data_IF_787612045940
#
_entry.id   IF_787612045940
#
_cell.length_a   1.000
_cell.length_b   1.000
_cell.length_c   1.000
_cell.angle_alpha   90.00
_cell.angle_beta   90.00
_cell.angle_gamma   90.00
#
_symmetry.space_group_name_H-M   'P 1'
#
loop_
_entity.id
_entity.type
_entity.pdbx_description
1 polymer ?
#
# COMPACT_ATOMS: atom_id res chain seq x y z
N UNK A 1 -0.71 -3.16 -9.79
CA UNK A 1 -1.08 -2.69 -8.44
C UNK A 1 -0.49 -1.71 -8.47
N UNK A 2 -0.69 -0.90 -7.08
CA UNK A 2 -0.18 0.28 -6.65
C UNK A 2 -0.18 0.32 -5.07
N UNK A 3 1.13 0.57 -4.56
CA UNK A 3 1.50 0.64 -3.11
C UNK A 3 1.71 1.92 -3.25
N UNK A 4 0.70 2.91 -2.01
CA UNK A 4 1.02 3.97 -1.71
C UNK A 4 1.70 4.24 -0.19
N UNK A 5 2.95 4.74 -0.43
CA UNK A 5 3.69 4.57 0.89
C UNK A 5 4.12 5.97 1.43
N UNK A 6 4.60 6.86 2.68
CA UNK A 6 5.33 7.88 2.80
C UNK A 6 6.16 7.83 3.84
N UNK A 7 7.09 8.62 3.49
CA UNK A 7 8.33 8.56 4.49
C UNK A 7 7.77 9.01 5.90
N UNK A 8 8.58 8.54 6.99
CA UNK A 8 8.45 8.40 8.19
C UNK A 8 7.27 7.80 8.95
N UNK A 9 6.69 6.87 7.76
CA UNK A 9 5.28 6.27 8.60
C UNK A 9 5.72 4.60 8.61
N UNK A 10 5.67 4.18 9.80
CA UNK A 10 6.12 2.88 10.06
C UNK A 10 5.77 1.79 9.84
N UNK A 11 4.34 1.70 9.17
CA UNK A 11 3.35 1.17 8.79
C UNK A 11 3.99 0.33 6.98
N UNK A 12 4.59 1.53 6.84
CA UNK A 12 5.26 1.30 5.19
C UNK A 12 6.41 -0.08 5.20
N UNK A 13 7.01 -0.08 6.09
CA UNK A 13 8.39 -1.06 6.09
C UNK A 13 8.24 -2.80 5.81
N UNK A 14 6.71 -2.56 6.99
CA UNK A 14 6.03 -4.40 6.37
C UNK A 14 5.85 -4.95 5.35
N UNK A 15 5.22 -3.89 4.90
CA UNK A 15 4.88 -4.16 3.48
C UNK A 15 5.53 -3.72 2.61
N UNK A 16 6.33 -2.87 2.30
CA UNK A 16 7.66 -2.85 1.61
C UNK A 16 8.66 -4.32 1.38
N UNK A 17 8.58 -4.76 2.63
CA UNK A 17 9.30 -6.43 2.79
C UNK A 17 8.89 -7.35 2.40
N UNK A 18 7.22 -6.74 2.06
CA UNK A 18 6.39 -8.28 1.99
C UNK A 18 6.32 -7.64 0.44
N UNK A 19 6.27 -6.49 -0.37
CA UNK A 19 6.78 -6.57 -1.38
C UNK A 19 7.19 -7.15 -2.25
N UNK A 20 8.67 -7.15 -1.70
CA UNK A 20 10.15 -7.60 -2.29
C UNK A 20 9.69 -9.13 -2.25
N UNK A 21 9.02 -10.02 -1.11
CA UNK A 21 8.92 -10.94 -1.53
C UNK A 21 7.58 -11.84 -2.83
N UNK A 22 6.57 -10.76 -3.19
CA UNK A 22 5.82 -10.33 -4.46
C UNK A 22 6.49 -11.01 -5.68
N UNK A 23 7.65 -10.15 -5.91
CA UNK A 23 8.77 -10.38 -6.77
C UNK A 23 8.17 -11.50 -8.16
N UNK A 24 7.37 -10.61 -9.36
CA UNK A 24 7.14 -11.89 -9.91
C UNK A 24 6.12 -12.10 -9.58
N UNK A 25 5.19 -12.35 -9.51
CA UNK A 25 3.42 -12.29 -9.60
C UNK A 25 2.50 -11.84 -9.75
N UNK A 26 2.82 -10.42 -9.44
CA UNK A 26 2.24 -9.26 -10.25
C UNK A 26 2.93 -7.93 -10.41
N UNK A 27 2.81 -6.87 -11.22
CA UNK A 27 3.06 -5.69 -11.09
C UNK A 27 2.79 -4.76 -10.35
N UNK A 28 3.60 -4.35 -9.11
CA UNK A 28 3.46 -3.63 -8.11
C UNK A 28 4.46 -2.71 -8.55
N UNK A 29 3.63 -1.29 -8.42
CA UNK A 29 4.12 0.25 -8.59
C UNK A 29 4.14 0.73 -7.24
N UNK A 30 5.27 1.53 -7.12
CA UNK A 30 5.53 2.14 -5.51
C UNK A 30 5.17 3.39 -5.97
N UNK A 31 4.60 4.55 -5.06
CA UNK A 31 4.24 5.79 -5.23
C UNK A 31 4.26 6.09 -3.95
N UNK A 32 5.44 6.92 -3.49
CA UNK A 32 5.71 7.68 -2.51
C UNK A 32 4.67 9.07 -2.46
N UNK A 33 4.31 9.30 -1.74
CA UNK A 33 2.81 10.10 -0.98
C UNK A 33 3.22 11.25 0.29
N UNK A 34 2.31 12.19 0.01
CA UNK A 34 3.01 13.53 1.38
C UNK A 34 1.73 12.69 2.50
N UNK A 35 2.34 12.93 3.64
CA UNK A 35 1.54 12.28 4.90
C UNK A 35 0.16 12.77 5.07
N UNK A 36 0.36 13.66 4.14
CA UNK A 36 -1.56 14.51 4.25
C UNK A 36 -2.55 14.69 3.07
N UNK A 37 -1.88 13.63 1.99
CA UNK A 37 -2.16 13.09 1.09
C UNK A 37 -3.47 12.15 1.17
N UNK A 38 -4.75 12.68 0.69
CA UNK A 38 -5.68 11.74 0.49
C UNK A 38 -5.90 10.63 -0.36
N UNK A 39 -5.16 9.69 -1.02
CA UNK A 39 -5.21 8.82 -1.87
C UNK A 39 -6.33 7.85 -1.84
N UNK A 40 -7.34 7.49 -0.98
CA UNK A 40 -8.43 6.47 -0.79
C UNK A 40 -9.37 7.54 -1.00
N UNK A 41 -10.95 7.71 -2.13
CA UNK A 41 -11.68 8.57 -2.27
C UNK A 41 -12.26 8.83 -1.02
N UNK A 42 -12.55 7.34 -0.36
CA UNK A 42 -13.91 7.19 0.64
C UNK A 42 -13.34 7.62 2.07
N UNK A 43 -12.30 7.82 2.09
CA UNK A 43 -11.64 8.10 3.74
C UNK A 43 -11.64 9.53 3.72
N UNK A 44 -11.94 10.21 4.33
CA UNK A 44 -11.54 11.61 5.44
C UNK A 44 -10.59 12.38 5.66
N UNK A 45 -9.74 10.81 6.31
CA UNK A 45 -8.39 11.27 6.87
C UNK A 45 -7.59 10.56 6.17
N UNK A 46 -6.11 11.45 5.82
CA UNK A 46 -5.27 10.77 5.33
C UNK A 46 -4.84 9.67 5.90
N UNK A 47 -4.71 8.24 5.05
CA UNK A 47 -4.10 7.21 5.24
C UNK A 47 -2.76 6.58 4.58
N UNK A 48 -1.81 5.41 5.14
CA UNK A 48 -0.88 5.18 4.48
C UNK A 48 0.04 4.39 5.38
N UNK A 49 -0.16 2.99 4.89
CA UNK A 49 0.44 2.79 3.78
C UNK A 49 -1.15 1.98 2.56
N UNK A 50 -1.19 2.49 1.76
CA UNK A 50 -2.78 1.77 1.00
C UNK A 50 -2.21 1.40 -0.40
N UNK A 51 -2.51 -0.23 -0.42
CA UNK A 51 -2.59 -0.65 -1.65
C UNK A 51 -3.64 -0.64 -2.57
N UNK A 52 -3.74 -0.51 -3.90
CA UNK A 52 -4.74 0.31 -4.81
C UNK A 52 -5.21 -1.22 -5.56
N UNK A 53 -5.46 -2.17 -5.58
CA UNK A 53 -5.80 -3.17 -6.23
C UNK A 53 -5.85 -3.30 -8.35
N UNK A 54 -5.79 -3.66 -8.68
CA UNK A 54 -6.43 -3.57 -10.15
C UNK A 54 -7.72 -3.67 -10.38
N UNK A 55 -8.37 -4.39 -9.52
CA UNK A 55 -9.74 -3.95 -9.49
C UNK A 55 -10.24 -2.82 -9.05
N UNK A 56 -9.52 -1.86 -8.60
CA UNK A 56 -9.87 -0.38 -8.30
C UNK A 56 -10.35 -0.25 -6.73
N UNK A 57 -10.55 -1.54 -6.35
CA UNK A 57 -10.17 -1.65 -4.68
C UNK A 57 -9.38 -1.53 -3.61
N UNK A 58 -9.25 -1.02 -2.39
CA UNK A 58 -7.87 -0.40 -2.05
C UNK A 58 -8.12 -0.90 -0.53
N UNK A 59 -6.70 -1.73 -0.01
CA UNK A 59 -6.60 -1.97 1.42
C UNK A 59 -5.78 -0.92 1.87
N UNK A 60 -6.39 -0.68 2.97
CA UNK A 60 -5.71 0.62 3.85
C UNK A 60 -5.26 -0.03 5.17
N UNK A 61 -5.41 -1.34 5.46
CA UNK A 61 -4.93 -2.28 6.70
C UNK A 61 -3.68 -2.65 6.26
N UNK A 62 -2.42 -2.46 7.44
CA UNK A 62 -1.02 -2.98 7.15
C UNK A 62 -1.05 -4.12 7.30
N UNK A 63 -1.41 -5.02 8.14
CA UNK A 63 -2.05 -6.36 8.05
C UNK A 63 -2.61 -7.12 6.70
N UNK A 64 -3.86 -6.39 6.53
CA UNK A 64 -4.52 -7.21 4.86
C UNK A 64 -3.26 -6.91 3.72
N UNK A 65 -2.92 -5.77 3.79
CA UNK A 65 -1.48 -5.51 2.31
C UNK A 65 -0.23 -6.65 2.56
N UNK A 66 0.08 -7.10 4.07
CA UNK A 66 1.34 -7.87 3.92
C UNK A 66 0.37 -9.06 3.74
N UNK A 67 -0.62 -9.52 4.11
CA UNK A 67 -1.33 -11.09 4.14
C UNK A 67 -1.78 -11.12 1.91
N UNK A 68 -2.10 -9.90 1.61
CA UNK A 68 -2.42 -10.60 0.08
C UNK A 68 -0.98 -10.90 -0.79
N UNK A 69 -0.20 -9.98 0.00
CA UNK A 69 1.19 -10.32 -0.87
C UNK A 69 2.02 -11.50 -0.67
N UNK A 70 1.93 -12.38 0.72
CA UNK A 70 2.04 -13.59 0.89
C UNK A 70 1.83 -14.53 1.00
N UNK A 71 0.33 -14.29 -0.49
CA UNK A 71 0.01 -15.37 -1.56
C UNK A 71 -0.27 -15.53 -2.67
#
# INVERSE_FOLDING_TARGET
MRLFVSEGAPGSLPVLAAAGRAQGRAELLISTVGPEECVVPFLTRPKVPVLQLDSGNYLFSTSAICRRQNL
#
